data_IF_208516027034
#
_entry.id   IF_208516027034
#
_cell.length_a   1.000
_cell.length_b   1.000
_cell.length_c   1.000
_cell.angle_alpha   90.00
_cell.angle_beta   90.00
_cell.angle_gamma   90.00
#
_symmetry.space_group_name_H-M   'P 1'
#
loop_
_entity.id
_entity.type
_entity.pdbx_description
1 polymer ?
#
# COMPACT_ATOMS: atom_id res chain seq x y z
N UNK A 1 -49.25 -27.03 -10.81
CA UNK A 1 -48.68 -26.29 -11.83
C UNK A 1 -47.66 -25.19 -11.21
N UNK A 2 -46.11 -25.03 -11.45
CA UNK A 2 -45.30 -24.45 -10.61
C UNK A 2 -45.38 -22.82 -11.13
N UNK A 3 -45.84 -21.62 -10.26
CA UNK A 3 -45.90 -20.51 -10.36
C UNK A 3 -44.12 -20.14 -10.80
N UNK A 4 -43.70 -19.47 -11.93
CA UNK A 4 -42.50 -19.01 -11.86
C UNK A 4 -43.08 -17.91 -11.89
N UNK A 5 -42.14 -16.82 -11.23
CA UNK A 5 -42.28 -15.43 -10.80
C UNK A 5 -40.67 -14.70 -11.23
N UNK A 6 -40.11 -13.68 -11.87
CA UNK A 6 -38.86 -13.43 -12.35
C UNK A 6 -39.27 -11.67 -12.09
N UNK A 7 -37.98 -11.34 -11.14
CA UNK A 7 -38.03 -10.06 -10.37
C UNK A 7 -36.91 -9.55 -10.29
N UNK A 8 -36.58 -8.28 -10.84
CA UNK A 8 -35.59 -7.34 -9.85
C UNK A 8 -35.23 -6.96 -8.77
N UNK A 9 -33.88 -7.25 -8.38
CA UNK A 9 -33.44 -6.80 -7.13
C UNK A 9 -33.00 -5.87 -6.46
N UNK A 10 -33.47 -4.96 -7.12
CA UNK A 10 -33.72 -2.97 -7.03
C UNK A 10 -34.66 -3.02 -6.10
N UNK A 11 -35.65 -3.75 -5.99
CA UNK A 11 -37.14 -3.24 -5.15
C UNK A 11 -37.13 -4.09 -3.82
N UNK A 12 -36.76 -3.38 -2.06
CA UNK A 12 -36.57 -4.19 -0.92
C UNK A 12 -37.82 -5.00 -0.83
N UNK A 13 -39.10 -4.67 -1.18
CA UNK A 13 -39.72 -5.23 -0.74
C UNK A 13 -40.00 -6.58 -1.61
N UNK A 14 -39.29 -6.96 -3.11
CA UNK A 14 -39.34 -8.05 -3.63
C UNK A 14 -37.91 -9.04 -2.84
N UNK A 15 -36.51 -8.35 -2.74
CA UNK A 15 -35.97 -8.92 -2.05
C UNK A 15 -36.38 -9.62 -0.60
N UNK A 16 -37.29 -9.37 0.21
CA UNK A 16 -37.77 -9.40 1.59
C UNK A 16 -38.85 -10.59 1.29
N UNK A 17 -39.87 -10.60 0.24
CA UNK A 17 -40.37 -11.81 -0.15
C UNK A 17 -39.78 -13.08 -0.80
N UNK A 18 -38.77 -12.49 -1.64
CA UNK A 18 -37.57 -13.93 -1.77
C UNK A 18 -37.10 -15.05 -0.83
N UNK A 19 -36.51 -13.73 0.22
CA UNK A 19 -35.54 -14.06 1.08
C UNK A 19 -36.71 -15.11 2.27
N UNK A 20 -37.80 -14.83 2.47
CA UNK A 20 -39.39 -15.14 3.10
C UNK A 20 -38.88 -16.55 2.79
N UNK A 21 -39.41 -16.60 1.43
CA UNK A 21 -40.40 -17.94 0.95
C UNK A 21 -39.23 -18.79 0.46
N UNK A 22 -38.14 -18.74 0.95
CA UNK A 22 -36.60 -19.48 0.85
C UNK A 22 -36.30 -20.14 1.88
N UNK A 23 -37.04 -19.05 3.07
CA UNK A 23 -36.95 -19.70 4.53
C UNK A 23 -38.13 -20.72 4.72
N UNK A 24 -39.19 -20.62 4.25
CA UNK A 24 -40.08 -21.33 3.78
C UNK A 24 -40.27 -22.52 3.13
N UNK A 25 -39.05 -22.82 2.42
CA UNK A 25 -38.93 -23.89 1.81
C UNK A 25 -38.38 -24.75 2.61
N UNK A 26 -39.57 -25.86 3.31
CA UNK A 26 -39.35 -26.78 4.44
C UNK A 26 -40.00 -28.13 3.75
N UNK A 27 -39.40 -29.72 3.69
CA UNK A 27 -40.24 -30.45 3.97
C UNK A 27 -41.32 -30.63 4.80
N UNK A 28 -42.79 -29.87 4.30
CA UNK A 28 -43.75 -30.41 5.74
C UNK A 28 -44.22 -31.96 5.58
N UNK A 29 -44.69 -32.29 6.92
CA UNK A 29 -45.85 -33.58 7.12
C UNK A 29 -46.85 -33.40 6.59
N UNK A 30 -47.63 -33.91 6.14
CA UNK A 30 -48.86 -33.66 5.41
C UNK A 30 -49.77 -33.87 6.37
N UNK A 31 -50.21 -32.60 7.02
CA UNK A 31 -51.47 -32.16 7.88
C UNK A 31 -52.64 -32.60 7.46
N UNK A 32 -53.53 -32.95 6.39
CA UNK A 32 -54.89 -32.95 6.18
C UNK A 32 -54.64 -34.25 5.24
N UNK A 33 -53.95 -35.10 4.90
CA UNK A 33 -54.64 -36.73 3.99
C UNK A 33 -54.21 -37.88 4.96
N UNK A 34 -55.61 -38.70 4.67
CA UNK A 34 -55.43 -39.83 5.37
C UNK A 34 -54.59 -41.11 5.01
N UNK A 35 -53.11 -40.41 4.63
CA UNK A 35 -52.23 -41.33 4.44
C UNK A 35 -50.79 -40.81 4.73
N UNK A 36 -50.37 -41.35 5.86
CA UNK A 36 -48.92 -40.99 6.59
C UNK A 36 -47.53 -40.87 6.16
N UNK A 37 -47.96 -41.32 4.88
CA UNK A 37 -47.04 -41.40 3.67
C UNK A 37 -46.63 -40.27 2.58
N UNK A 38 -47.67 -39.34 2.71
CA UNK A 38 -47.49 -38.12 1.73
C UNK A 38 -46.66 -36.88 2.20
N UNK A 39 -45.47 -36.93 2.28
CA UNK A 39 -44.42 -35.90 2.58
C UNK A 39 -45.10 -34.84 1.29
N UNK A 40 -44.90 -33.33 1.22
CA UNK A 40 -44.87 -32.29 0.65
C UNK A 40 -43.85 -31.52 0.86
N UNK A 41 -43.11 -31.94 -0.61
CA UNK A 41 -41.20 -31.18 -0.55
C UNK A 41 -41.90 -29.59 -1.35
N UNK A 42 -41.80 -28.81 -0.52
CA UNK A 42 -41.86 -27.03 -1.65
C UNK A 42 -40.39 -26.69 -1.99
N UNK A 43 -39.96 -26.53 -2.90
CA UNK A 43 -38.77 -26.28 -3.45
C UNK A 43 -38.57 -24.89 -3.47
N UNK A 44 -37.41 -24.39 -3.07
CA UNK A 44 -37.47 -22.43 -4.02
C UNK A 44 -35.81 -22.88 -4.50
N UNK A 45 -35.77 -22.32 -5.73
CA UNK A 45 -34.95 -21.90 -6.35
C UNK A 45 -34.86 -20.31 -6.62
N UNK A 46 -33.31 -20.04 -6.52
CA UNK A 46 -32.97 -18.53 -6.52
C UNK A 46 -31.98 -18.61 -7.84
N UNK A 47 -31.40 -17.72 -8.89
CA UNK A 47 -30.54 -17.74 -9.34
C UNK A 47 -30.11 -16.31 -9.36
N UNK A 48 -28.69 -15.95 -9.04
CA UNK A 48 -28.26 -14.64 -8.76
C UNK A 48 -26.89 -14.62 -9.54
N UNK A 49 -26.75 -13.35 -10.61
CA UNK A 49 -25.99 -13.50 -11.58
C UNK A 49 -24.41 -12.60 -10.93
N UNK A 50 -25.03 -11.67 -9.89
CA UNK A 50 -23.89 -10.87 -9.55
C UNK A 50 -23.23 -11.49 -8.25
N UNK A 51 -21.99 -11.83 -8.01
CA UNK A 51 -21.47 -12.68 -7.26
C UNK A 51 -21.53 -11.57 -5.47
N UNK A 52 -21.69 -10.69 -6.09
CA UNK A 52 -21.65 -9.69 -4.45
C UNK A 52 -23.36 -9.94 -3.43
N UNK A 53 -24.26 -9.63 -4.76
CA UNK A 53 -25.73 -10.35 -4.47
C UNK A 53 -25.97 -11.39 -3.92
N UNK A 54 -25.13 -12.25 -4.17
CA UNK A 54 -25.42 -13.91 -4.34
C UNK A 54 -24.71 -14.59 -2.74
N UNK A 55 -23.17 -13.23 -2.24
CA UNK A 55 -22.81 -13.52 -0.86
C UNK A 55 -23.59 -12.86 0.18
N UNK A 56 -24.13 -11.91 -0.53
CA UNK A 56 -24.82 -11.29 0.65
C UNK A 56 -26.54 -11.80 0.97
N UNK A 57 -27.01 -12.11 -0.55
CA UNK A 57 -28.19 -13.22 -0.05
C UNK A 57 -28.31 -14.27 1.04
N UNK A 58 -26.40 -15.27 0.29
CA UNK A 58 -26.47 -16.64 1.20
C UNK A 58 -26.28 -16.45 2.69
N UNK A 59 -25.52 -15.31 3.23
CA UNK A 59 -25.44 -14.67 4.71
C UNK A 59 -26.40 -14.38 4.96
N UNK A 60 -27.51 -13.67 4.19
CA UNK A 60 -28.77 -13.48 4.44
C UNK A 60 -30.01 -14.48 4.78
N UNK A 61 -29.73 -15.76 4.24
CA UNK A 61 -30.96 -16.93 4.35
C UNK A 61 -30.40 -18.27 5.00
N UNK A 62 -28.87 -17.69 5.60
CA UNK A 62 -27.92 -18.90 5.90
C UNK A 62 -27.49 -19.81 5.53
N UNK A 63 -27.17 -19.92 4.16
CA UNK A 63 -27.53 -20.74 3.12
C UNK A 63 -26.12 -21.70 3.58
N UNK A 64 -26.03 -22.55 3.32
CA UNK A 64 -25.25 -23.64 3.99
C UNK A 64 -23.66 -23.52 2.57
N UNK A 65 -22.88 -22.33 2.74
CA UNK A 65 -21.37 -22.37 1.76
C UNK A 65 -21.22 -23.78 1.59
N UNK A 66 -21.04 -23.94 0.22
CA UNK A 66 -19.95 -24.63 -0.23
C UNK A 66 -18.17 -24.85 0.46
N UNK A 67 -17.77 -25.86 0.01
CA UNK A 67 -15.81 -26.17 0.84
C UNK A 67 -15.56 -25.09 0.11
N UNK A 68 -15.75 -24.90 -1.26
CA UNK A 68 -14.57 -23.61 -1.95
C UNK A 68 -15.50 -22.57 -1.47
N UNK A 69 -16.24 -22.32 -1.57
CA UNK A 69 -16.30 -20.81 -1.11
C UNK A 69 -15.85 -20.58 0.36
N UNK A 70 -16.12 -21.47 1.62
CA UNK A 70 -15.36 -21.51 2.51
C UNK A 70 -14.15 -21.19 2.50
N UNK A 71 -13.00 -21.98 1.62
CA UNK A 71 -12.06 -21.47 1.44
C UNK A 71 -11.69 -20.35 0.82
N UNK A 72 -12.43 -19.85 -0.28
CA UNK A 72 -12.01 -18.78 -0.89
C UNK A 72 -12.91 -17.32 0.09
N UNK A 73 -13.51 -17.76 0.58
CA UNK A 73 -13.80 -16.36 2.01
C UNK A 73 -12.89 -16.22 2.82
N UNK A 74 -12.10 -17.62 3.16
CA UNK A 74 -10.70 -17.38 4.23
C UNK A 74 -9.99 -16.75 3.45
N UNK A 75 -9.80 -17.86 2.31
CA UNK A 75 -8.25 -16.68 1.48
C UNK A 75 -8.39 -15.53 1.31
N UNK A 76 -9.30 -14.69 0.82
CA UNK A 76 -9.73 -13.27 0.66
C UNK A 76 -9.96 -12.48 2.08
N UNK A 77 -9.93 -12.97 3.39
CA UNK A 77 -9.84 -12.98 4.47
C UNK A 77 -8.55 -12.43 4.64
N UNK A 78 -7.86 -13.92 4.94
CA UNK A 78 -6.40 -13.88 5.10
C UNK A 78 -5.56 -12.73 3.90
N UNK A 79 -5.67 -12.59 2.98
CA UNK A 79 -5.33 -11.68 2.18
C UNK A 79 -5.73 -9.96 2.58
N UNK A 80 -6.79 -9.75 3.02
CA UNK A 80 -7.30 -8.95 3.24
C UNK A 80 -6.68 -8.01 4.71
N UNK A 81 -6.46 -9.30 5.57
CA UNK A 81 -5.67 -8.75 6.86
C UNK A 81 -3.87 -8.56 6.69
N UNK A 82 -3.31 -9.60 5.87
CA UNK A 82 -1.75 -9.50 5.80
C UNK A 82 -1.49 -8.11 5.15
N UNK A 83 -0.46 -8.03 6.14
CA UNK A 83 0.31 -7.13 6.16
C UNK A 83 1.81 -6.94 4.77
N UNK A 84 1.41 -6.25 4.06
CA UNK A 84 2.83 -6.17 2.80
C UNK A 84 3.68 -4.97 3.24
N UNK A 85 4.91 -5.15 2.60
CA UNK A 85 5.68 -4.32 2.99
C UNK A 85 6.14 -3.27 1.56
N UNK A 86 5.82 -1.90 1.68
CA UNK A 86 5.69 -1.37 0.35
C UNK A 86 7.39 -1.01 -0.29
N UNK A 87 7.74 -1.58 -1.17
CA UNK A 87 8.90 -1.20 -1.57
C UNK A 87 9.63 0.43 -1.77
N UNK A 88 8.81 1.69 -1.68
CA UNK A 88 8.92 2.89 -2.04
C UNK A 88 9.08 3.79 -0.80
N UNK A 89 7.82 3.75 0.31
CA UNK A 89 8.53 4.03 1.51
C UNK A 89 8.91 3.23 2.71
N UNK A 90 9.07 1.87 2.58
CA UNK A 90 9.42 0.57 3.18
C UNK A 90 8.42 0.66 4.45
N UNK A 91 7.33 1.20 4.23
CA UNK A 91 6.33 0.67 5.43
C UNK A 91 5.35 -0.73 5.05
N UNK A 92 4.97 -0.98 6.03
CA UNK A 92 3.39 -1.72 6.34
C UNK A 92 2.08 -1.72 5.72
N UNK A 93 1.43 -1.82 4.89
CA UNK A 93 0.16 -1.37 4.44
C UNK A 93 -0.74 -2.47 4.21
N UNK A 94 -2.08 -2.55 4.37
CA UNK A 94 -2.93 -3.73 4.33
C UNK A 94 -3.61 -3.42 2.50
N UNK A 95 -3.97 -4.23 1.96
CA UNK A 95 -4.79 -3.87 0.61
C UNK A 95 -5.70 -2.64 0.44
N UNK A 96 -6.51 -3.18 1.34
CA UNK A 96 -8.15 -2.13 2.40
C UNK A 96 -7.68 -0.96 2.28
N UNK A 97 -6.28 -0.25 2.92
CA UNK A 97 -5.66 0.96 3.15
C UNK A 97 -4.95 1.63 2.68
N UNK A 98 -4.64 0.65 1.22
CA UNK A 98 -4.29 1.34 0.06
C UNK A 98 -4.98 2.27 -0.80
N UNK A 99 -4.95 3.47 -0.01
CA UNK A 99 -5.27 4.71 -0.97
C UNK A 99 -4.51 5.60 -1.55
N UNK A 100 -4.98 6.25 -2.32
CA UNK A 100 -4.03 7.06 -3.31
C UNK A 100 -3.30 8.25 -1.90
N UNK A 101 -2.61 8.56 -1.89
CA UNK A 101 -1.30 9.71 -1.05
C UNK A 101 -1.02 8.86 0.37
N UNK A 102 -1.27 7.62 0.42
CA UNK A 102 -0.85 6.76 1.58
C UNK A 102 0.12 6.45 1.44
N UNK A 103 0.88 6.11 0.25
CA UNK A 103 2.52 6.40 0.14
C UNK A 103 3.28 7.58 -0.08
N UNK A 104 4.27 8.10 0.95
CA UNK A 104 5.16 8.61 0.99
C UNK A 104 6.50 8.71 0.54
N UNK A 105 6.97 8.84 -0.24
CA UNK A 105 8.09 8.22 -0.88
C UNK A 105 8.97 9.71 -2.07
N UNK A 106 10.43 9.47 -1.94
CA UNK A 106 11.39 9.91 -2.82
C UNK A 106 11.57 8.56 -3.90
N UNK A 107 11.24 9.70 -4.94
CA UNK A 107 12.09 8.18 -6.29
C UNK A 107 12.71 8.86 -6.87
N UNK A 108 13.97 8.97 -6.36
CA UNK A 108 14.99 9.86 -6.94
C UNK A 108 16.68 9.11 -6.64
N UNK A 109 17.83 9.20 -7.13
CA UNK A 109 18.75 8.95 -6.03
C UNK A 109 19.07 10.42 -5.05
N UNK A 110 20.24 10.29 -4.42
CA UNK A 110 20.42 11.07 -3.44
C UNK A 110 21.87 11.74 -4.64
N UNK A 111 22.10 12.85 -4.26
CA UNK A 111 23.21 13.24 -4.82
C UNK A 111 24.19 14.11 -3.72
N UNK A 112 25.47 14.54 -3.74
CA UNK A 112 26.22 15.37 -2.98
C UNK A 112 26.31 17.01 -3.23
N UNK A 113 25.69 17.39 -2.88
CA UNK A 113 25.67 19.03 -3.55
C UNK A 113 26.84 19.49 -3.53
N UNK A 114 27.49 19.51 -2.37
CA UNK A 114 28.90 20.21 -2.62
C UNK A 114 29.82 19.42 -3.49
N UNK A 115 29.53 18.71 -4.20
CA UNK A 115 30.37 17.26 -4.83
C UNK A 115 30.00 17.91 -6.94
N UNK A 116 31.32 18.68 -7.30
CA UNK A 116 31.07 19.22 -8.36
C UNK A 116 30.56 17.82 -9.48
N UNK A 117 30.61 16.28 -9.25
CA UNK A 117 30.27 15.57 -9.95
C UNK A 117 28.98 14.50 -10.12
N UNK A 118 28.11 15.08 -9.21
CA UNK A 118 26.85 14.64 -8.79
C UNK A 118 26.70 13.33 -8.69
N UNK A 119 27.88 12.66 -8.34
CA UNK A 119 27.40 11.44 -8.13
C UNK A 119 26.02 10.41 -7.45
N UNK A 120 25.86 9.91 -8.13
CA UNK A 120 24.33 9.14 -7.34
C UNK A 120 24.79 8.47 -6.25
N UNK A 121 23.98 8.56 -4.83
CA UNK A 121 23.89 8.03 -3.14
C UNK A 121 22.78 7.28 -3.26
N UNK A 122 23.02 5.78 -3.00
CA UNK A 122 21.45 5.34 -1.65
C UNK A 122 21.10 6.05 -0.57
N UNK A 123 20.41 6.46 -0.39
CA UNK A 123 19.86 7.03 0.95
C UNK A 123 20.97 6.47 2.34
N UNK A 124 20.45 5.24 2.62
CA UNK A 124 21.52 4.45 3.41
C UNK A 124 23.20 4.84 3.66
N UNK A 125 23.70 4.62 2.40
CA UNK A 125 25.22 5.03 1.92
C UNK A 125 25.35 6.61 2.97
N UNK A 126 24.64 7.28 1.94
CA UNK A 126 24.80 8.47 2.70
C UNK A 126 24.90 9.26 4.01
N UNK A 127 23.37 8.44 4.60
CA UNK A 127 23.36 8.66 5.84
C UNK A 127 24.75 8.16 7.10
N UNK A 128 25.30 6.81 6.58
CA UNK A 128 26.50 6.40 7.12
C UNK A 128 27.18 7.20 6.91
N UNK A 129 27.55 7.73 5.83
CA UNK A 129 28.55 9.05 5.86
C UNK A 129 28.32 10.18 6.42
N UNK A 130 27.16 10.58 6.82
CA UNK A 130 26.88 11.87 7.26
C UNK A 130 27.09 11.42 8.85
N UNK A 131 26.83 10.50 9.06
CA UNK A 131 26.95 9.47 10.68
C UNK A 131 28.20 9.79 11.10
N UNK A 132 29.08 9.02 10.18
CA UNK A 132 30.73 8.95 10.38
C UNK A 132 31.24 10.51 10.45
N UNK A 133 31.17 11.34 9.69
CA UNK A 133 31.61 12.68 9.28
C UNK A 133 31.11 13.30 10.89
N UNK A 134 29.65 13.50 11.64
CA UNK A 134 29.80 13.65 12.91
C UNK A 134 30.24 13.18 13.58
N UNK A 135 30.43 11.36 13.58
CA UNK A 135 31.07 11.29 14.97
C UNK A 135 32.39 11.43 14.90
N UNK A 136 33.13 11.73 14.03
CA UNK A 136 34.75 12.45 13.41
C UNK A 136 34.75 13.81 14.44
N UNK A 137 33.96 14.21 13.45
CA UNK A 137 33.62 15.93 14.12
C UNK A 137 32.95 15.87 16.18
N UNK A 138 33.06 15.17 16.62
CA UNK A 138 32.60 15.18 18.05
C UNK A 138 33.83 14.48 18.65
N UNK A 139 34.27 13.58 18.06
CA UNK A 139 35.64 13.13 18.32
C UNK A 139 36.77 14.10 18.60
N UNK A 140 36.77 14.75 17.16
CA UNK A 140 38.13 15.82 17.19
C UNK A 140 37.48 16.47 18.72
N UNK A 141 36.66 17.03 18.82
CA UNK A 141 36.33 18.02 19.75
C UNK A 141 36.65 17.62 21.26
N UNK A 142 36.12 16.42 21.48
CA UNK A 142 36.67 15.57 22.40
C UNK A 142 38.19 15.62 22.79
N UNK A 143 38.86 14.93 22.14
CA UNK A 143 40.29 14.91 22.00
C UNK A 143 40.82 15.79 22.50
N UNK A 144 40.78 17.45 21.86
CA UNK A 144 40.84 18.75 22.20
C UNK A 144 40.95 18.98 23.39
N UNK A 145 39.97 18.42 24.21
CA UNK A 145 38.74 18.82 25.15
C UNK A 145 38.86 20.69 24.98
N UNK A 146 38.48 20.75 23.76
CA UNK A 146 37.85 22.28 23.39
C UNK A 146 36.17 22.19 23.48
N UNK A 147 35.44 22.91 24.09
CA UNK A 147 34.17 23.10 23.45
C UNK A 147 33.80 23.46 21.99
N UNK A 148 33.08 22.86 21.01
CA UNK A 148 32.98 23.13 20.11
C UNK A 148 32.47 24.26 19.36
N UNK A 149 33.25 25.46 19.32
CA UNK A 149 33.15 26.78 19.23
C UNK A 149 31.64 26.88 18.16
N UNK A 150 30.69 28.24 18.36
CA UNK A 150 29.76 28.30 17.71
C UNK A 150 29.97 28.44 15.72
N UNK A 151 30.96 28.87 15.45
CA UNK A 151 31.22 28.56 13.94
C UNK A 151 31.45 27.14 13.80
N UNK A 152 32.08 25.95 14.36
CA UNK A 152 32.24 24.96 14.07
C UNK A 152 31.35 23.92 14.52
N UNK A 153 29.96 24.35 15.41
CA UNK A 153 28.71 23.79 15.12
C UNK A 153 28.01 24.10 13.89
N UNK A 154 28.03 25.64 13.82
CA UNK A 154 27.07 25.92 12.43
C UNK A 154 27.83 25.27 11.25
N UNK A 155 29.27 24.84 11.12
CA UNK A 155 29.92 24.27 9.89
C UNK A 155 29.57 22.65 9.83
N UNK A 156 29.05 22.11 10.98
CA UNK A 156 28.71 20.72 10.69
C UNK A 156 26.73 20.88 10.59
N UNK A 157 26.49 21.63 11.33
CA UNK A 157 25.04 21.61 10.99
C UNK A 157 24.54 21.68 9.17
N UNK A 158 25.89 22.84 8.54
CA UNK A 158 25.94 23.12 6.94
C UNK A 158 26.33 21.75 6.44
N UNK A 159 27.02 21.09 7.02
CA UNK A 159 27.52 19.70 6.48
C UNK A 159 26.50 18.75 6.25
N UNK A 160 25.50 18.36 7.15
CA UNK A 160 24.46 18.03 7.36
C UNK A 160 23.39 18.18 6.38
N UNK A 161 23.69 19.30 5.51
CA UNK A 161 22.60 19.78 4.82
C UNK A 161 23.11 19.80 3.16
N UNK A 162 24.63 18.87 2.94
CA UNK A 162 24.79 18.35 1.97
C UNK A 162 24.45 17.77 1.14
N UNK A 163 23.70 16.35 1.50
CA UNK A 163 23.18 15.41 0.47
C UNK A 163 21.42 15.96 0.46
N UNK A 164 21.63 15.39 -0.92
CA UNK A 164 19.70 16.17 -1.08
C UNK A 164 19.23 15.36 -2.51
N UNK A 165 18.07 15.22 -2.36
CA UNK A 165 17.06 13.79 -3.40
C UNK A 165 17.02 14.89 -5.10
N UNK A 166 17.38 14.30 -5.67
CA UNK A 166 17.49 14.74 -7.27
C UNK A 166 16.09 14.80 -7.29
N UNK A 167 14.92 14.39 -7.24
CA UNK A 167 13.60 14.25 -6.89
C UNK A 167 13.04 15.78 -7.33
N UNK A 168 13.29 16.67 -5.53
CA UNK A 168 12.99 17.38 -5.30
C UNK A 168 13.66 18.81 -4.39
N UNK A 169 15.04 18.10 -4.50
CA UNK A 169 15.91 19.03 -4.01
C UNK A 169 16.26 19.22 -2.45
N UNK A 170 15.11 18.46 -1.90
CA UNK A 170 15.18 18.31 -0.37
C UNK A 170 16.66 17.59 0.10
N UNK A 171 16.75 18.21 1.30
CA UNK A 171 18.10 17.43 2.10
C UNK A 171 18.09 16.33 2.84
N UNK A 172 18.31 15.14 2.50
CA UNK A 172 18.60 14.06 3.74
C UNK A 172 18.90 14.53 4.82
N UNK A 173 17.75 14.24 5.36
CA UNK A 173 17.89 14.06 6.95
C UNK A 173 18.51 12.93 7.85
N UNK A 174 19.17 12.68 8.55
CA UNK A 174 19.53 11.47 9.51
C UNK A 174 18.60 10.74 10.15
N UNK A 175 18.02 11.50 10.77
CA UNK A 175 16.57 11.03 11.75
C UNK A 175 15.32 12.17 11.42
N UNK A 176 14.08 10.87 11.95
CA UNK A 176 13.20 10.89 11.44
C UNK A 176 12.36 10.31 10.33
N UNK A 177 11.13 9.81 10.03
CA UNK A 177 10.31 9.67 9.52
C UNK A 177 10.18 11.10 8.22
N UNK A 178 11.20 11.31 6.95
CA UNK A 178 10.95 12.51 6.25
C UNK A 178 10.05 12.39 5.16
N UNK A 179 9.02 12.64 5.26
CA UNK A 179 8.24 12.43 4.12
C UNK A 179 8.32 12.96 3.00
N UNK A 180 8.16 12.05 1.81
CA UNK A 180 8.69 12.04 0.58
C UNK A 180 7.75 13.34 -0.57
N UNK A 181 8.18 13.42 -1.40
CA UNK A 181 8.39 14.55 -1.87
C UNK A 181 6.98 13.99 -2.95
N UNK A 182 6.92 13.18 -2.84
CA UNK A 182 5.64 12.21 -4.22
C UNK A 182 4.74 11.21 -3.26
N UNK A 183 3.59 11.69 -3.72
CA UNK A 183 2.38 11.15 -3.09
C UNK A 183 1.98 10.20 -3.92
N UNK A 184 1.28 8.38 -3.81
CA UNK A 184 1.03 7.62 -4.29
C UNK A 184 -0.02 6.21 -3.44
N UNK A 185 -0.63 5.66 -4.29
CA UNK A 185 -0.31 4.03 -3.17
C UNK A 185 0.96 3.30 -3.23
N UNK A 186 0.85 2.67 -2.59
CA UNK A 186 2.09 1.80 -1.93
C UNK A 186 2.00 0.72 -3.38
N UNK A 187 3.33 0.58 -3.49
CA UNK A 187 3.99 -0.13 -4.71
C UNK A 187 3.61 -1.81 -4.01
N UNK A 188 3.14 -2.28 -5.32
CA UNK A 188 2.82 -3.99 -4.69
C UNK A 188 4.09 -4.78 -4.74
N UNK A 189 3.89 -5.31 -3.88
CA UNK A 189 5.04 -6.80 -3.69
C UNK A 189 6.36 -6.74 -5.08
N UNK A 190 5.58 -7.29 -6.24
CA UNK A 190 5.67 -7.87 -7.36
C UNK A 190 7.12 -7.18 -7.88
N UNK A 191 7.47 -6.24 -7.72
CA UNK A 191 8.54 -5.76 -8.01
C UNK A 191 9.86 -6.19 -7.09
N UNK A 192 10.72 -6.73 -7.23
CA UNK A 192 11.71 -6.75 -5.41
C UNK A 192 12.57 -5.19 -5.38
N UNK A 193 12.92 -4.93 -3.94
CA UNK A 193 13.36 -3.83 -4.11
C UNK A 193 14.61 -3.40 -4.84
N UNK A 194 15.54 -4.33 -5.05
CA UNK A 194 16.43 -3.66 -6.49
C UNK A 194 16.42 -3.48 -7.89
N UNK A 195 15.12 -4.19 -7.65
CA UNK A 195 14.57 -3.98 -9.09
C UNK A 195 13.75 -1.81 -9.12
N UNK A 196 13.49 -1.86 -8.05
CA UNK A 196 12.58 -0.36 -7.73
C UNK A 196 13.80 0.15 -7.79
N UNK A 197 15.08 0.23 -7.06
CA UNK A 197 15.95 0.83 -7.11
C UNK A 197 16.94 1.31 -8.46
N UNK A 198 16.81 0.07 -9.23
CA UNK A 198 17.41 0.36 -10.24
C UNK A 198 16.70 1.05 -11.32
N UNK A 199 15.20 1.09 -11.18
CA UNK A 199 14.30 2.22 -12.02
C UNK A 199 14.37 3.27 -11.98
N UNK A 200 14.22 3.68 -10.23
CA UNK A 200 14.97 4.88 -9.75
C UNK A 200 15.71 5.35 -10.17
N UNK A 201 17.17 4.69 -10.54
CA UNK A 201 18.14 5.91 -10.54
C UNK A 201 18.66 5.60 -12.13
N UNK A 202 17.48 4.79 -12.65
CA UNK A 202 17.54 4.63 -14.54
C UNK A 202 16.94 5.58 -14.96
N UNK A 203 16.02 6.49 -14.38
CA UNK A 203 14.50 7.35 -14.64
C UNK A 203 15.52 8.27 -15.05
N UNK A 204 14.77 8.73 -16.30
CA UNK A 204 15.39 9.64 -17.55
C UNK A 204 15.17 10.81 -17.35
N UNK A 205 14.23 11.44 -16.47
CA UNK A 205 13.69 12.56 -15.55
C UNK A 205 14.75 13.26 -14.62
N UNK A 206 15.31 11.81 -14.10
CA UNK A 206 16.16 12.45 -13.22
C UNK A 206 17.17 12.53 -13.45
N UNK A 207 18.10 11.83 -14.69
CA UNK A 207 19.39 12.34 -15.39
C UNK A 207 19.39 13.63 -16.49
N UNK A 208 18.38 13.99 -17.38
CA UNK A 208 18.36 14.90 -17.47
C UNK A 208 18.17 16.16 -16.65
N UNK A 209 17.72 16.41 -15.42
CA UNK A 209 17.72 17.23 -13.84
C UNK A 209 19.23 16.96 -13.59
N UNK A 210 20.26 16.34 -13.17
CA UNK A 210 21.22 15.97 -13.37
C UNK A 210 22.42 16.37 -14.22
N UNK A 211 21.43 16.00 -15.43
CA UNK A 211 22.91 17.30 -16.70
C UNK A 211 22.57 18.86 -16.55
N UNK A 212 21.23 18.80 -16.47
CA UNK A 212 21.17 20.38 -16.06
C UNK A 212 21.91 21.32 -14.73
N UNK A 213 22.00 20.47 -13.76
CA UNK A 213 22.81 21.02 -13.11
C UNK A 213 24.44 20.97 -12.95
N UNK A 214 24.90 19.73 -13.50
CA UNK A 214 26.05 20.32 -14.06
C UNK A 214 26.35 21.02 -14.77
N UNK A 215 25.61 21.25 -16.10
CA UNK A 215 25.75 22.65 -16.42
C UNK A 215 25.29 23.45 -16.48
N UNK A 216 24.60 24.20 -15.33
CA UNK A 216 24.79 25.25 -14.16
C UNK A 216 25.78 25.51 -13.22
N UNK A 217 26.35 24.52 -12.96
CA UNK A 217 27.66 24.41 -12.03
C UNK A 217 28.90 24.63 -12.67
N UNK A 218 29.37 24.22 -14.48
CA UNK A 218 29.98 24.90 -14.98
C UNK A 218 29.88 26.35 -15.44
N UNK A 219 28.67 26.70 -15.98
CA UNK A 219 28.57 28.32 -15.90
C UNK A 219 28.69 29.15 -15.01
N UNK A 220 28.99 28.41 -13.24
CA UNK A 220 29.41 29.45 -12.31
C UNK A 220 30.72 29.29 -12.09
N UNK A 221 31.77 28.60 -12.54
CA UNK A 221 32.99 28.46 -12.45
C UNK A 221 33.71 29.38 -13.39
N UNK A 222 32.84 30.02 -14.33
CA UNK A 222 33.98 31.02 -14.75
C UNK A 222 33.99 32.71 -15.06
#
# INVERSE_FOLDING_TARGET
MGLSTSQSLTNQNVYTFVKENFHLAHIEPATSSDDPTQVEEKWSIVVIRDPFLCRQFCDDVQFTLSVSEIQQQQAERIRAEQKIKCVQCNDYYTEEDNKMGQCVHHDGFVYDNYSPKLTQWAPETAIEQLLSEEAQAVQQASIANVPMTAEQKERTERAKQRFRYICCNQTLQTTGNVGGCKRGKHGPENITRNEWELARDNNQEYQYKRIRLLQSRAQHDD
#
